data_IF_604817760730
#
_entry.id   IF_604817760730
#
_cell.length_a   1.000
_cell.length_b   1.000
_cell.length_c   1.000
_cell.angle_alpha   90.00
_cell.angle_beta   90.00
_cell.angle_gamma   90.00
#
_symmetry.space_group_name_H-M   'P 1'
#
loop_
_entity.id
_entity.type
_entity.pdbx_description
1 polymer ?
#
# COMPACT_ATOMS: atom_id res chain seq x y z
N UNK A 1 11.23 -1.23 -27.59
CA UNK A 1 10.98 -2.43 -27.28
C UNK A 1 11.09 -3.23 -25.60
N UNK A 2 12.11 -3.73 -25.84
CA UNK A 2 12.83 -4.10 -24.95
C UNK A 2 13.46 -3.53 -23.75
N UNK A 3 14.32 -1.98 -24.17
CA UNK A 3 14.05 -1.44 -22.99
C UNK A 3 12.85 -0.94 -22.19
N UNK A 4 11.92 -0.62 -22.44
CA UNK A 4 10.03 -0.47 -21.71
C UNK A 4 9.60 -1.60 -20.85
N UNK A 5 10.38 -2.55 -21.47
CA UNK A 5 9.91 -3.71 -20.54
C UNK A 5 11.00 -4.19 -19.57
N UNK A 6 12.75 -3.62 -19.74
CA UNK A 6 13.31 -3.75 -18.52
C UNK A 6 12.36 -2.85 -17.85
N UNK A 7 12.51 -1.25 -17.51
CA UNK A 7 11.94 -0.07 -17.17
C UNK A 7 10.55 -1.06 -16.49
N UNK A 8 9.88 -1.51 -17.18
CA UNK A 8 8.45 -2.30 -16.03
C UNK A 8 8.75 -2.69 -15.40
N UNK A 9 9.85 -3.59 -15.41
CA UNK A 9 9.70 -5.27 -14.83
C UNK A 9 10.26 -4.05 -13.37
N UNK A 10 11.43 -3.48 -13.45
CA UNK A 10 12.35 -2.87 -12.17
C UNK A 10 11.55 -1.98 -11.59
N UNK A 11 10.65 -1.08 -11.97
CA UNK A 11 9.70 -0.23 -11.26
C UNK A 11 8.64 -0.93 -10.93
N UNK A 12 8.25 -2.13 -11.40
CA UNK A 12 7.34 -3.10 -10.74
C UNK A 12 7.98 -3.99 -9.58
N UNK A 13 9.40 -4.16 -9.39
CA UNK A 13 10.28 -4.47 -8.68
C UNK A 13 10.28 -3.81 -7.65
N UNK A 14 10.61 -2.65 -7.20
CA UNK A 14 10.48 -1.30 -6.54
C UNK A 14 9.52 -1.70 -6.09
N UNK A 15 7.76 -1.29 -6.47
CA UNK A 15 6.67 -1.38 -6.21
C UNK A 15 6.11 -2.95 -5.13
N UNK A 16 6.69 -3.89 -5.51
CA UNK A 16 6.82 -5.31 -5.22
C UNK A 16 7.60 -5.39 -3.33
N UNK A 17 8.57 -4.48 -3.60
CA UNK A 17 9.51 -4.49 -2.35
C UNK A 17 8.85 -3.52 -1.01
N UNK A 18 8.13 -2.25 -2.12
CA UNK A 18 7.51 -1.55 -1.16
C UNK A 18 6.42 -1.85 -0.15
N UNK A 19 5.76 -3.01 -1.10
CA UNK A 19 4.06 -3.48 -0.94
C UNK A 19 4.77 -4.54 0.56
N UNK A 20 5.15 -5.29 0.15
CA UNK A 20 5.80 -6.38 1.12
C UNK A 20 6.46 -5.94 2.39
N UNK A 21 6.93 -4.74 2.36
CA UNK A 21 7.94 -3.96 3.45
C UNK A 21 6.71 -3.58 4.28
N UNK A 22 5.75 -2.70 3.83
CA UNK A 22 4.55 -2.01 4.52
C UNK A 22 3.96 -3.42 4.63
N UNK A 23 3.10 -4.27 4.63
CA UNK A 23 2.72 -5.73 5.01
C UNK A 23 3.69 -6.19 6.27
N UNK A 24 4.86 -6.76 6.43
CA UNK A 24 5.74 -6.94 7.55
C UNK A 24 5.75 -5.91 8.36
N UNK A 25 6.30 -4.39 8.30
CA UNK A 25 6.10 -3.62 8.73
C UNK A 25 4.44 -3.47 10.06
N UNK A 26 3.48 -3.69 9.13
CA UNK A 26 2.31 -4.17 9.81
C UNK A 26 2.01 -5.28 10.55
N UNK A 27 3.16 -5.87 10.37
CA UNK A 27 3.40 -7.77 11.49
C UNK A 27 4.04 -7.19 12.49
N UNK A 28 5.23 -6.96 12.40
CA UNK A 28 6.10 -6.47 13.30
C UNK A 28 6.68 -5.53 13.87
N UNK A 29 5.81 -4.53 13.65
CA UNK A 29 5.58 -2.98 14.19
C UNK A 29 4.46 -2.99 14.46
N UNK A 30 3.37 -4.20 14.93
CA UNK A 30 2.02 -3.85 14.84
C UNK A 30 1.54 -2.33 16.18
N UNK A 31 1.83 -2.46 17.19
CA UNK A 31 1.79 -1.50 18.04
C UNK A 31 2.21 0.01 17.93
N UNK A 32 2.96 0.15 17.09
CA UNK A 32 3.30 0.97 16.28
C UNK A 32 1.69 1.73 15.26
N UNK A 33 1.90 1.11 14.60
CA UNK A 33 0.61 1.04 13.68
C UNK A 33 -0.49 1.04 14.22
N UNK A 34 -0.85 0.54 14.85
CA UNK A 34 -2.11 0.49 15.73
C UNK A 34 -2.08 1.56 16.58
N UNK A 35 -1.27 2.27 17.55
CA UNK A 35 -1.21 3.60 17.63
C UNK A 35 -1.81 4.63 16.29
N UNK A 36 -1.01 4.67 15.49
CA UNK A 36 -0.85 5.29 14.75
C UNK A 36 -2.44 4.96 13.61
N UNK A 37 -2.92 3.75 13.66
CA UNK A 37 -4.23 3.91 13.55
C UNK A 37 -5.87 4.52 14.48
N UNK A 38 -5.71 4.08 15.64
CA UNK A 38 -6.01 4.35 17.02
C UNK A 38 -6.07 6.41 17.09
N UNK A 39 -4.73 7.09 16.65
CA UNK A 39 -4.79 8.38 16.55
C UNK A 39 -5.81 9.05 15.10
N UNK A 40 -5.68 7.75 13.94
CA UNK A 40 -6.19 8.53 12.75
C UNK A 40 -8.16 7.95 13.16
N UNK A 41 -8.74 7.50 14.49
CA UNK A 41 -9.95 7.25 14.72
C UNK A 41 -10.42 5.84 13.64
N UNK A 42 -8.87 4.76 13.35
CA UNK A 42 -9.25 4.28 12.57
C UNK A 42 -9.70 2.69 13.55
N UNK A 43 -10.33 1.96 13.32
CA UNK A 43 -10.69 0.46 14.01
C UNK A 43 -9.35 0.16 14.15
N UNK A 44 -8.72 -1.20 14.90
CA UNK A 44 -7.56 -1.96 14.64
C UNK A 44 -7.28 -3.18 13.77
N UNK A 45 -8.66 -3.75 13.62
CA UNK A 45 -9.18 -4.96 12.86
C UNK A 45 -9.03 -4.49 11.19
N UNK A 46 -8.69 -3.22 10.77
CA UNK A 46 -8.25 -2.74 9.54
C UNK A 46 -7.33 -2.52 9.18
N UNK A 47 -5.99 -2.95 9.75
CA UNK A 47 -5.00 -3.19 9.38
C UNK A 47 -4.61 -4.44 8.76
N UNK A 48 -5.17 -5.32 9.36
CA UNK A 48 -5.21 -7.21 9.00
C UNK A 48 -5.54 -7.04 7.84
N UNK A 49 -7.05 -6.23 7.73
CA UNK A 49 -7.83 -6.23 6.23
C UNK A 49 -6.91 -5.77 5.37
N UNK A 50 -6.54 -4.45 5.36
CA UNK A 50 -5.53 -3.84 4.29
C UNK A 50 -4.49 -4.56 4.43
N UNK A 51 -3.67 -5.55 5.15
CA UNK A 51 -2.44 -6.12 4.84
C UNK A 51 -2.84 -7.27 3.89
N UNK A 52 -3.89 -8.07 4.04
CA UNK A 52 -4.37 -9.16 3.23
C UNK A 52 -4.88 -8.38 1.87
N UNK A 53 -5.54 -7.77 1.57
CA UNK A 53 -5.72 -6.63 0.37
C UNK A 53 -4.60 -6.89 -0.81
N UNK A 54 -3.38 -6.13 0.04
CA UNK A 54 -2.60 -5.39 -0.30
C UNK A 54 -1.23 -6.83 -0.63
N UNK A 55 -1.83 -7.67 0.22
CA UNK A 55 -0.95 -9.33 -0.49
C UNK A 55 -1.52 -9.52 -1.74
N UNK A 56 -3.10 -9.46 -1.69
CA UNK A 56 -4.27 -10.31 -2.97
C UNK A 56 -3.39 -9.49 -3.94
N UNK A 57 -3.40 -7.54 -3.62
CA UNK A 57 -3.48 -7.14 -4.97
C UNK A 57 -2.02 -7.49 -5.85
N UNK A 58 -0.77 -7.69 -4.87
CA UNK A 58 0.73 -7.79 -5.39
C UNK A 58 0.66 -8.92 -6.39
N UNK A 59 -0.30 -10.04 -5.44
CA UNK A 59 0.50 -11.16 -6.21
C UNK A 59 -0.75 -11.32 -7.54
N UNK A 60 -2.07 -10.86 -7.58
CA UNK A 60 -2.54 -10.38 -8.80
C UNK A 60 -1.95 -9.57 -9.53
N UNK A 61 -0.52 -8.61 -9.40
CA UNK A 61 -0.26 -7.84 -10.54
C UNK A 61 1.25 -9.17 -11.05
N UNK A 62 1.47 -10.14 -9.99
CA UNK A 62 2.56 -10.98 -10.60
C UNK A 62 2.22 -12.04 -11.65
N UNK A 63 1.03 -11.97 -10.98
CA UNK A 63 0.77 -13.45 -11.94
C UNK A 63 -0.18 -12.91 -13.29
N UNK A 64 -0.05 -11.80 -13.68
CA UNK A 64 -0.54 -10.85 -14.45
C UNK A 64 -1.50 -11.58 -15.15
N UNK A 65 -2.66 -11.65 -14.67
CA UNK A 65 -3.99 -12.42 -14.77
C UNK A 65 -5.08 -12.00 -16.06
N UNK A 66 -5.26 -10.53 -15.88
CA UNK A 66 -6.08 -10.74 -16.90
C UNK A 66 -6.06 -8.73 -16.90
N UNK A 67 -6.03 -7.96 -17.92
CA UNK A 67 -6.01 -6.50 -18.06
C UNK A 67 -6.76 -5.62 -17.23
N UNK A 68 -8.53 -6.09 -17.53
CA UNK A 68 -9.29 -5.62 -16.32
C UNK A 68 -8.86 -5.75 -15.02
N UNK A 69 -8.63 -6.49 -14.46
CA UNK A 69 -8.19 -7.45 -13.23
C UNK A 69 -7.01 -6.57 -12.84
N UNK A 70 -6.10 -6.17 -13.72
CA UNK A 70 -4.98 -5.12 -12.90
C UNK A 70 -5.48 -3.51 -12.65
N UNK A 71 -6.72 -3.04 -13.67
CA UNK A 71 -6.72 -1.85 -13.62
C UNK A 71 -7.26 -1.48 -11.94
N UNK A 72 -8.12 -2.49 -11.92
CA UNK A 72 -8.72 -2.65 -10.64
C UNK A 72 -7.38 -2.33 -9.69
N UNK A 73 -6.75 -3.55 -9.53
CA UNK A 73 -5.56 -4.02 -8.37
C UNK A 73 -4.86 -2.01 -8.56
N UNK A 74 -4.60 -1.46 -9.59
CA UNK A 74 -3.88 -0.16 -9.21
C UNK A 74 -5.03 0.89 -9.02
N UNK A 75 -6.27 0.99 -9.27
CA UNK A 75 -7.46 1.87 -8.53
C UNK A 75 -7.15 1.81 -7.43
N UNK A 76 -7.87 0.49 -6.88
CA UNK A 76 -7.58 -0.13 -5.19
C UNK A 76 -5.91 0.67 -4.54
N UNK A 77 -4.99 0.17 -4.73
CA UNK A 77 -3.93 0.93 -4.38
C UNK A 77 -3.55 2.11 -4.24
N UNK A 78 -3.94 2.64 -5.21
CA UNK A 78 -4.16 4.33 -5.89
C UNK A 78 -5.29 4.99 -4.70
N UNK A 79 -6.45 4.27 -4.23
CA UNK A 79 -7.37 5.04 -3.78
C UNK A 79 -7.03 4.51 -1.94
N UNK A 80 -6.45 3.48 -1.76
CA UNK A 80 -6.03 3.15 -0.76
C UNK A 80 -4.57 4.00 -0.28
N UNK A 81 -3.46 4.55 -1.12
CA UNK A 81 -2.50 5.72 -0.36
C UNK A 81 -3.39 7.08 -0.25
N UNK A 82 -3.76 7.43 -1.53
CA UNK A 82 -4.47 9.34 -1.79
C UNK A 82 -5.57 9.27 -0.09
N UNK A 83 -6.62 7.92 0.22
CA UNK A 83 -7.37 7.73 1.19
C UNK A 83 -6.27 8.09 2.83
N UNK A 84 -5.46 6.66 2.79
CA UNK A 84 -4.34 7.19 3.61
C UNK A 84 -3.77 8.73 3.87
N UNK A 85 -2.73 9.20 3.06
CA UNK A 85 -2.66 10.56 2.70
C UNK A 85 -3.57 11.43 3.43
N UNK A 86 -5.16 11.44 3.15
CA UNK A 86 -6.11 12.27 3.12
C UNK A 86 -6.43 12.26 4.93
N UNK A 87 -6.41 10.78 5.23
CA UNK A 87 -6.61 11.18 6.70
C UNK A 87 -5.75 11.51 7.64
N UNK A 88 -4.61 11.41 7.42
CA UNK A 88 -2.80 12.03 8.05
C UNK A 88 -3.35 13.62 7.91
N UNK A 89 -3.66 14.11 6.73
CA UNK A 89 -4.11 15.58 6.85
C UNK A 89 -5.07 16.09 7.38
N UNK A 90 -6.28 15.36 7.43
CA UNK A 90 -6.93 15.63 8.43
C UNK A 90 -6.86 15.35 9.72
N UNK A 91 -6.10 14.77 10.37
CA UNK A 91 -5.30 14.43 11.70
C UNK A 91 -4.74 15.72 12.06
N UNK A 92 -4.19 16.11 10.96
CA UNK A 92 -3.09 17.66 11.70
C UNK A 92 -1.81 17.20 12.22
N UNK A 93 -1.03 15.54 11.46
CA UNK A 93 -0.80 14.52 12.32
C UNK A 93 0.57 15.05 12.18
N UNK A 94 0.86 16.05 11.18
CA UNK A 94 2.46 16.63 10.45
C UNK A 94 2.75 15.84 9.28
N UNK A 95 2.53 14.10 9.48
CA UNK A 95 2.93 13.32 8.94
C UNK A 95 2.55 12.47 7.31
N UNK A 96 1.68 13.62 6.98
CA UNK A 96 0.95 13.14 5.67
C UNK A 96 1.86 12.78 4.56
N UNK A 97 3.28 13.59 4.41
CA UNK A 97 4.23 13.26 3.52
C UNK A 97 4.57 12.03 3.64
N UNK A 98 5.29 11.74 4.76
CA UNK A 98 5.75 10.54 5.78
C UNK A 98 4.82 9.28 5.48
N UNK A 99 3.30 9.72 5.36
CA UNK A 99 2.25 7.91 5.30
C UNK A 99 2.58 7.86 3.58
N UNK A 100 2.84 8.76 2.31
CA UNK A 100 3.46 8.22 1.25
C UNK A 100 4.42 8.12 0.77
N UNK A 101 5.55 8.47 1.83
CA UNK A 101 7.15 8.24 1.71
C UNK A 101 7.88 6.66 2.46
N UNK A 102 6.76 6.25 3.38
CA UNK A 102 7.56 5.34 4.34
C UNK A 102 6.50 4.10 4.01
N UNK A 103 5.95 3.89 2.87
CA UNK A 103 5.59 2.91 1.87
C UNK A 103 7.08 2.16 1.63
#
# INVERSE_FOLDING_TARGET
MKSQKTFYYIALGFFAIAVIGSIINSVINFDTVSETFTKLGYPIYLIYILGVCQFIGLTMILLNKSHWTLEWVYAGFFMNYTLGALAHLAVKDGNGASAVVCI
#
